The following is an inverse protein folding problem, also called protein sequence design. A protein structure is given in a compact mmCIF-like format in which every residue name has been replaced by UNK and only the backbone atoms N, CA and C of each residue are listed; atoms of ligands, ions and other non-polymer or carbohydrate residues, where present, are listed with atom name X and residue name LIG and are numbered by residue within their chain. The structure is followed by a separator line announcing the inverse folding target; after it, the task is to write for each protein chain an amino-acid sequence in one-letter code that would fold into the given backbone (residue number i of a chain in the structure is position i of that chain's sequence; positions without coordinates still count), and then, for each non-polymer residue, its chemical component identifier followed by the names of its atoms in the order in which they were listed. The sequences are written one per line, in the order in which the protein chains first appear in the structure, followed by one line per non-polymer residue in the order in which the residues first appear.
data_IF_300757018321
#
_entry.id   IF_300757018321
#
_cell.length_a   1.000
_cell.length_b   1.000
_cell.length_c   1.000
_cell.angle_alpha   90.00
_cell.angle_beta   90.00
_cell.angle_gamma   90.00
#
_symmetry.space_group_name_H-M   'P 1'
#
loop_
_entity.id
_entity.type
_entity.pdbx_description
1 polymer ?
#
# COMPACT_ATOMS: atom_id res chain seq x y z
N UNK A 1 19.04 14.87 6.61
CA UNK A 1 17.88 13.92 5.85
C UNK A 1 18.85 12.81 4.87
N UNK A 2 19.50 12.97 3.86
CA UNK A 2 20.78 12.12 3.26
C UNK A 2 20.70 10.81 4.23
N UNK A 3 22.08 10.73 4.90
CA UNK A 3 21.70 9.84 6.16
C UNK A 3 20.76 8.95 6.42
N UNK A 4 19.57 9.48 6.79
CA UNK A 4 18.53 8.59 7.46
C UNK A 4 18.02 7.56 5.65
N UNK A 5 17.82 8.48 5.47
CA UNK A 5 17.67 8.05 3.61
C UNK A 5 18.34 6.50 3.07
N UNK A 6 19.92 6.87 3.26
CA UNK A 6 20.57 5.86 3.19
C UNK A 6 20.69 4.75 3.75
N UNK A 7 20.52 5.23 5.54
CA UNK A 7 20.16 3.60 5.81
C UNK A 7 18.91 3.11 5.68
N UNK A 8 17.77 3.64 5.92
CA UNK A 8 16.52 2.91 5.50
C UNK A 8 17.48 1.87 3.71
N UNK A 9 17.41 2.53 2.74
CA UNK A 9 17.78 1.64 1.99
C UNK A 9 19.27 0.37 2.23
N UNK A 10 19.77 0.60 3.02
CA UNK A 10 20.79 -0.37 3.67
C UNK A 10 19.39 -1.02 3.98
N UNK A 11 19.02 -1.22 5.30
CA UNK A 11 17.99 -2.45 5.55
C UNK A 11 17.19 -3.00 4.41
N UNK A 12 16.68 -2.41 3.86
CA UNK A 12 16.36 -2.94 2.09
C UNK A 12 17.33 -3.60 1.76
N UNK A 13 18.17 -3.25 1.75
CA UNK A 13 19.39 -4.42 1.12
C UNK A 13 19.57 -5.72 1.43
N UNK A 14 19.52 -5.17 2.71
CA UNK A 14 19.66 -6.72 4.02
C UNK A 14 18.68 -7.51 3.67
N UNK A 15 17.46 -6.95 3.54
CA UNK A 15 15.98 -7.75 3.11
C UNK A 15 15.39 -8.26 1.78
N UNK A 16 16.74 -8.01 0.94
CA UNK A 16 16.64 -8.25 -0.67
C UNK A 16 16.40 -10.12 -0.68
N UNK A 17 17.05 -10.74 -0.03
CA UNK A 17 16.46 -12.01 -0.37
C UNK A 17 15.13 -12.78 -0.06
N UNK A 18 14.20 -11.63 0.83
CA UNK A 18 12.85 -12.28 1.05
C UNK A 18 12.02 -11.38 0.07
N UNK A 19 12.59 -10.19 -0.54
CA UNK A 19 12.49 -9.55 -1.68
C UNK A 19 11.88 -10.48 -2.95
N UNK A 20 12.77 -11.27 -3.36
CA UNK A 20 13.24 -12.31 -4.40
C UNK A 20 12.21 -13.20 -3.93
N UNK A 21 12.54 -13.63 -2.97
CA UNK A 21 11.41 -15.00 -2.93
C UNK A 21 9.89 -14.82 -2.73
N UNK A 22 9.45 -13.74 -2.33
CA UNK A 22 7.94 -13.15 -2.70
C UNK A 22 7.98 -12.98 -4.07
N UNK A 23 8.64 -12.59 -4.74
CA UNK A 23 8.42 -12.27 -5.97
C UNK A 23 8.25 -13.29 -7.05
N UNK A 24 9.06 -14.26 -6.56
CA UNK A 24 8.99 -15.95 -7.15
C UNK A 24 7.55 -16.55 -6.75
N UNK A 25 7.26 -16.26 -5.57
CA UNK A 25 5.93 -17.07 -5.25
C UNK A 25 4.82 -16.14 -5.77
N UNK A 26 4.48 -14.75 -5.98
CA UNK A 26 3.96 -13.89 -6.99
C UNK A 26 3.76 -14.50 -8.78
N UNK A 27 4.58 -14.28 -8.76
CA UNK A 27 4.83 -14.67 -10.02
C UNK A 27 4.50 -16.41 -10.69
N UNK A 28 4.72 -17.04 -9.94
CA UNK A 28 4.21 -18.21 -9.40
C UNK A 28 2.38 -18.60 -9.60
N UNK A 29 1.92 -17.72 -8.32
CA UNK A 29 0.76 -17.57 -7.92
C UNK A 29 0.00 -17.21 -9.43
N UNK A 30 0.69 -15.67 -9.81
CA UNK A 30 0.01 -15.66 -11.15
C UNK A 30 0.05 -16.22 -12.63
N UNK A 31 0.82 -16.95 -12.55
CA UNK A 31 1.17 -18.34 -13.49
C UNK A 31 0.09 -19.31 -13.62
N UNK A 32 -0.04 -19.95 -12.29
CA UNK A 32 -0.86 -21.11 -11.85
C UNK A 32 -2.61 -20.88 -11.44
N UNK A 33 -2.62 -19.59 -10.95
CA UNK A 33 -3.68 -18.97 -10.36
C UNK A 33 -4.82 -18.47 -11.08
N UNK A 34 -6.44 -18.65 -11.32
CA UNK A 34 -6.88 -18.34 -12.04
C UNK A 34 -6.92 -16.76 -11.87
N UNK A 35 -6.77 -16.39 -10.46
CA UNK A 35 -7.09 -15.11 -10.22
C UNK A 35 -5.91 -14.13 -11.18
N UNK A 36 -5.43 -14.03 -11.71
CA UNK A 36 -4.88 -13.07 -12.47
C UNK A 36 -3.67 -12.52 -12.47
N UNK A 37 -3.55 -11.21 -13.04
CA UNK A 37 -2.71 -9.84 -13.08
C UNK A 37 -2.65 -9.39 -11.91
N UNK A 38 -4.40 -9.04 -11.24
CA UNK A 38 -4.62 -8.76 -9.89
C UNK A 38 -4.49 -9.21 -8.67
N UNK A 39 -3.65 -10.63 -8.61
CA UNK A 39 -2.86 -11.04 -7.79
C UNK A 39 -1.47 -10.88 -7.15
N UNK A 40 -0.60 -10.63 -8.41
CA UNK A 40 0.91 -10.27 -8.32
C UNK A 40 0.66 -8.99 -7.88
N UNK A 41 -0.32 -8.03 -8.90
CA UNK A 41 0.04 -6.75 -8.59
C UNK A 41 -0.18 -5.92 -7.07
N UNK A 42 -1.50 -6.95 -7.03
CA UNK A 42 -1.82 -6.53 -5.19
C UNK A 42 -1.00 -6.71 -4.02
N UNK A 43 -0.43 -7.69 -4.43
CA UNK A 43 0.25 -8.87 -3.68
C UNK A 43 1.78 -8.08 -2.85
N UNK A 44 2.32 -7.78 -4.51
CA UNK A 44 3.29 -7.06 -3.98
C UNK A 44 3.32 -5.70 -3.76
N UNK A 45 2.15 -4.37 -4.54
CA UNK A 45 2.12 -3.97 -3.64
C UNK A 45 1.23 -3.57 -1.91
N UNK A 46 0.97 -4.29 -1.35
CA UNK A 46 0.32 -4.39 0.13
C UNK A 46 2.24 -5.07 0.61
N UNK A 47 2.70 -5.53 -0.39
CA UNK A 47 4.22 -5.95 0.51
C UNK A 47 5.13 -4.79 0.58
N UNK A 48 5.09 -4.04 -0.86
CA UNK A 48 5.82 -2.77 -0.32
C UNK A 48 5.70 -1.76 0.06
N UNK A 49 3.80 -1.95 1.06
CA UNK A 49 3.55 -1.55 2.55
C UNK A 49 4.39 -1.58 3.05
N UNK A 50 4.18 -3.57 3.46
CA UNK A 50 4.75 -3.97 4.61
C UNK A 50 6.08 -3.48 4.84
N UNK A 51 6.72 -3.08 3.87
CA UNK A 51 8.47 -2.86 3.97
C UNK A 51 8.64 -1.34 4.13
N UNK A 52 7.85 -0.53 4.10
CA UNK A 52 7.85 0.67 4.76
C UNK A 52 7.56 0.91 6.29
N UNK A 53 6.15 -0.05 6.56
CA UNK A 53 6.28 -0.44 7.69
C UNK A 53 7.53 -1.07 8.58
N UNK A 54 8.20 -1.70 8.18
CA UNK A 54 9.48 -2.47 8.44
C UNK A 54 10.69 -1.51 9.26
N UNK A 55 10.33 -0.72 7.91
CA UNK A 55 12.04 0.80 8.25
C UNK A 55 11.40 1.35 9.94
N UNK A 56 9.75 1.64 10.02
CA UNK A 56 9.69 2.24 11.06
C UNK A 56 9.66 1.02 12.21
N UNK A 57 9.82 0.22 12.03
CA UNK A 57 9.66 -0.92 13.39
C UNK A 57 11.19 -1.21 13.54
N UNK A 58 12.18 -1.00 12.83
CA UNK A 58 13.18 -1.18 12.91
C UNK A 58 13.98 0.25 13.85
N UNK A 59 13.70 1.08 13.69
CA UNK A 59 13.84 2.36 14.41
C UNK A 59 13.33 2.64 15.68
N UNK A 60 11.95 2.05 15.76
CA UNK A 60 11.24 1.43 16.99
C UNK A 60 11.86 0.42 18.24
N UNK A 61 12.85 -0.35 17.21
CA UNK A 61 13.26 -1.67 17.88
C UNK A 61 14.62 -1.08 19.50
N UNK A 62 14.01 -1.95 20.37
CA UNK A 62 14.85 -1.86 21.35
C UNK A 62 14.56 -0.67 22.18
N UNK A 63 13.67 0.51 21.82
CA UNK A 63 13.49 2.03 22.02
C UNK A 63 14.29 2.94 21.54
N UNK A 64 14.71 2.52 19.81
CA UNK A 64 15.83 2.91 19.28
C UNK A 64 15.51 4.25 19.14
N UNK A 65 14.39 4.76 18.98
CA UNK A 65 13.67 6.37 18.72
C UNK A 65 14.23 7.33 19.21
N UNK A 66 14.55 7.63 20.55
CA UNK A 66 15.84 8.43 21.68
C UNK A 66 16.85 8.68 20.77
N UNK A 67 17.42 7.57 20.46
CA UNK A 67 18.62 7.50 19.95
C UNK A 67 18.67 8.24 18.78
N UNK A 68 17.69 7.49 17.72
CA UNK A 68 17.81 8.58 16.79
C UNK A 68 17.21 9.83 16.64
N UNK A 69 16.24 10.94 17.50
CA UNK A 69 16.60 12.47 17.52
C UNK A 69 17.58 12.91 18.19
N UNK A 70 18.78 11.74 18.60
CA UNK A 70 20.07 12.84 19.31
C UNK A 70 20.53 13.31 18.19
N UNK A 71 20.40 13.09 16.57
CA UNK A 71 20.86 13.20 15.35
C UNK A 71 20.30 14.74 15.54
N UNK A 72 20.35 15.35 14.44
CA UNK A 72 20.50 16.93 14.21
C UNK A 72 19.15 16.71 12.83
N UNK A 73 17.86 16.12 13.50
CA UNK A 73 16.70 15.83 13.03
C UNK A 73 15.46 16.18 13.25
N UNK A 74 14.81 16.91 12.70
CA UNK A 74 13.44 17.03 13.41
C UNK A 74 12.61 16.36 13.59
N UNK A 75 11.58 15.96 14.54
CA UNK A 75 10.41 15.38 14.44
C UNK A 75 9.65 15.29 13.21
N UNK A 76 9.13 16.27 12.50
CA UNK A 76 8.60 16.58 10.84
C UNK A 76 9.14 16.07 10.38
N UNK A 77 10.83 16.57 9.69
CA UNK A 77 11.40 15.72 8.68
C UNK A 77 11.72 14.54 9.00
N UNK A 78 11.72 13.41 10.47
CA UNK A 78 11.77 11.98 10.21
C UNK A 78 10.24 11.31 9.58
N UNK A 79 9.32 12.26 10.09
CA UNK A 79 7.48 11.57 9.41
C UNK A 79 7.75 12.07 7.62
N UNK A 80 8.41 13.24 7.30
CA UNK A 80 8.66 13.07 5.97
C UNK A 80 9.22 12.67 5.33
N UNK A 81 10.53 11.77 5.76
CA UNK A 81 10.87 11.12 5.36
C UNK A 81 10.49 9.70 5.65
N UNK A 82 10.17 9.43 6.00
CA UNK A 82 9.30 7.60 5.89
C UNK A 82 7.93 7.90 5.36
N UNK A 83 7.23 8.90 5.06
CA UNK A 83 6.12 9.41 4.22
C UNK A 83 7.19 8.91 2.71
N UNK A 84 8.32 9.75 2.24
CA UNK A 84 8.52 9.58 1.02
C UNK A 84 9.32 8.47 0.75
N UNK A 85 10.00 7.68 1.86
CA UNK A 85 10.42 6.46 1.69
C UNK A 85 9.42 5.90 1.61
N UNK A 86 8.45 5.47 1.97
CA UNK A 86 7.06 4.08 1.74
C UNK A 86 6.19 4.90 0.12
N UNK A 87 6.35 5.54 0.49
CA UNK A 87 5.43 6.47 -1.12
C UNK A 87 6.13 6.04 -2.17
N UNK A 88 8.02 5.82 -1.96
CA UNK A 88 8.91 5.57 -3.19
C UNK A 88 9.41 4.32 -3.20
N UNK A 89 9.21 3.47 -2.41
CA UNK A 89 8.81 1.88 -2.09
C UNK A 89 7.63 1.36 -2.71
N UNK A 90 6.73 1.94 -2.05
CA UNK A 90 5.60 1.23 -3.08
C UNK A 90 5.62 1.56 -4.28
N UNK A 91 5.63 2.82 -4.87
CA UNK A 91 5.53 2.80 -6.43
C UNK A 91 6.52 2.60 -6.80
N UNK A 92 8.20 2.11 -6.84
CA UNK A 92 8.60 1.34 -6.91
C UNK A 92 8.58 0.08 -7.32
N UNK A 93 8.10 -0.65 -6.45
CA UNK A 93 8.23 -2.33 -6.29
C UNK A 93 6.84 -2.63 -7.10
N UNK A 94 5.27 -1.85 -6.99
CA UNK A 94 4.51 -1.82 -7.69
C UNK A 94 4.99 -1.79 -9.00
N UNK A 95 5.78 -1.05 -9.86
CA UNK A 95 5.62 -0.54 -10.81
C UNK A 95 6.96 -1.84 -11.56
N UNK A 96 7.64 -1.83 -10.85
CA UNK A 96 7.95 -3.98 -11.05
C UNK A 96 7.19 -4.71 -11.28
N UNK A 97 6.19 -4.72 -10.72
CA UNK A 97 5.13 -5.83 -10.68
C UNK A 97 4.01 -5.60 -11.71
N UNK A 98 3.90 -4.27 -12.56
CA UNK A 98 3.38 -3.92 -13.26
C UNK A 98 3.98 -4.54 -14.34
N UNK A 99 5.61 -4.16 -14.52
CA UNK A 99 6.06 -4.41 -16.11
C UNK A 99 5.99 -5.52 -16.15
N UNK A 100 6.61 -6.43 -15.28
CA UNK A 100 6.48 -8.31 -14.94
C UNK A 100 4.93 -9.05 -15.76
N UNK A 101 3.70 -8.34 -15.16
CA UNK A 101 2.65 -8.33 -15.53
C UNK A 101 2.74 -8.10 -17.12
N UNK A 102 2.87 -7.04 -17.65
CA UNK A 102 2.82 -6.73 -19.20
C UNK A 102 3.50 -7.31 -19.92
N UNK A 103 4.97 -7.99 -19.21
CA UNK A 103 5.73 -8.92 -19.67
C UNK A 103 5.32 -10.22 -20.44
N UNK A 104 4.47 -10.65 -19.36
CA UNK A 104 3.92 -11.97 -19.25
C UNK A 104 2.67 -11.95 -20.19
N UNK A 105 2.57 -10.83 -20.11
CA UNK A 105 0.83 -10.73 -21.41
C UNK A 105 1.16 -10.59 -23.03
N UNK A 106 2.30 -9.71 -23.27
CA UNK A 106 2.88 -9.66 -24.34
C UNK A 106 3.73 -11.01 -24.91
N UNK A 107 4.23 -12.11 -23.86
CA UNK A 107 4.59 -13.65 -24.42
C UNK A 107 3.90 -14.24 -24.37
N UNK A 108 2.55 -14.13 -24.83
CA UNK A 108 1.49 -14.87 -24.82
C UNK A 108 1.02 -15.79 -23.65
N UNK A 109 1.81 -16.17 -22.74
CA UNK A 109 1.83 -17.24 -21.80
C UNK A 109 0.25 -17.06 -21.26
N UNK A 110 -0.31 -15.42 -20.78
CA UNK A 110 -1.30 -15.83 -20.33
C UNK A 110 -2.02 -14.18 -21.06
N UNK A 111 -2.88 -14.08 -21.85
CA UNK A 111 -3.48 -13.31 -22.46
C UNK A 111 -4.70 -12.47 -21.97
N UNK A 112 -4.20 -11.05 -21.02
CA UNK A 112 -5.11 -10.44 -20.64
C UNK A 112 -5.81 -9.51 -20.80
N UNK A 113 -6.88 -8.51 -20.70
CA UNK A 113 -7.49 -7.37 -21.29
C UNK A 113 -6.33 -6.38 -20.57
N UNK A 114 -6.41 -5.33 -21.76
CA UNK A 114 -5.53 -4.23 -21.26
C UNK A 114 -6.21 -3.15 -20.23
N UNK A 115 -7.56 -3.38 -19.82
CA UNK A 115 -9.01 -2.86 -18.93
C UNK A 115 -9.06 -3.24 -17.71
N UNK A 116 -8.60 -4.69 -17.44
CA UNK A 116 -8.49 -5.82 -16.25
C UNK A 116 -6.72 -5.21 -15.95
N UNK A 117 -5.97 -5.13 -16.61
CA UNK A 117 -4.40 -5.09 -16.46
C UNK A 117 -4.26 -3.40 -15.62
N UNK A 118 -5.01 -2.79 -15.82
CA UNK A 118 -5.35 -0.81 -15.91
C UNK A 118 -6.24 -1.09 -14.35
N UNK A 119 -7.04 -1.56 -14.41
CA UNK A 119 -7.88 -1.73 -13.13
C UNK A 119 -7.03 -2.61 -12.20
N UNK A 120 -6.04 -3.54 -12.78
CA UNK A 120 -5.83 -3.95 -11.40
C UNK A 120 -4.34 -3.39 -10.70
N UNK A 121 -3.66 -2.70 -11.73
CA UNK A 121 -2.70 -1.67 -11.29
C UNK A 121 -3.18 -0.45 -10.41
N UNK A 122 -4.28 0.08 -10.89
CA UNK A 122 -5.08 1.54 -10.14
C UNK A 122 -5.50 0.59 -8.59
N UNK A 123 -6.05 -0.14 -8.76
CA UNK A 123 -6.28 -0.85 -7.30
C UNK A 123 -5.38 -1.42 -6.42
N UNK A 124 -4.32 -1.98 -7.27
CA UNK A 124 -3.33 -2.52 -6.29
C UNK A 124 -2.45 -1.14 -5.36
N UNK A 125 -2.24 -0.16 -6.26
CA UNK A 125 -1.57 0.77 -5.71
C UNK A 125 -2.45 2.01 -4.91
N UNK A 126 -3.78 1.71 -5.14
CA UNK A 126 -4.53 2.66 -3.95
C UNK A 126 -4.48 1.51 -2.82
N UNK A 127 -4.69 0.22 -2.89
CA UNK A 127 -5.00 -0.05 -1.63
C UNK A 127 -3.25 -0.28 -0.81
N UNK A 128 -1.91 0.05 -1.70
CA UNK A 128 -1.21 -0.16 -0.80
C UNK A 128 -1.00 1.40 0.12
N UNK A 129 -1.12 2.33 -0.52
CA UNK A 129 -1.77 3.61 -0.30
C UNK A 129 -1.71 3.91 0.87
N UNK A 130 -3.07 3.72 0.33
CA UNK A 130 -4.45 3.02 1.35
C UNK A 130 -3.87 2.80 3.38
N UNK A 131 -3.17 1.26 2.98
CA UNK A 131 -2.60 0.91 4.27
C UNK A 131 -1.82 1.24 4.57
N UNK A 132 -0.69 1.90 4.10
CA UNK A 132 0.07 3.25 4.56
C UNK A 132 -0.43 4.32 4.92
N UNK A 133 -1.19 5.20 4.47
CA UNK A 133 -1.92 5.86 5.08
C UNK A 133 -2.72 5.91 6.48
N UNK A 134 -3.01 4.48 6.96
CA UNK A 134 -4.21 4.24 7.96
C UNK A 134 -2.75 3.59 8.75
N UNK A 135 -1.94 2.77 8.57
CA UNK A 135 -1.28 2.23 9.69
C UNK A 135 0.01 3.13 9.84
N UNK A 136 0.85 3.67 9.26
CA UNK A 136 1.69 4.81 9.65
C UNK A 136 1.65 5.79 10.45
N UNK A 137 -0.10 6.29 11.19
CA UNK A 137 -0.33 7.60 12.13
C UNK A 137 -0.11 6.46 13.78
N UNK A 138 -0.90 5.20 12.91
CA UNK A 138 -0.91 4.15 13.98
C UNK A 138 0.12 3.91 14.83
N UNK A 139 1.17 3.22 14.27
CA UNK A 139 2.75 2.69 14.12
C UNK A 139 3.34 3.70 14.87
N UNK A 140 3.41 4.93 14.36
CA UNK A 140 4.12 6.32 15.00
C UNK A 140 3.50 6.54 16.57
N UNK A 141 2.36 6.28 16.36
CA UNK A 141 1.43 6.35 17.94
C UNK A 141 1.79 5.33 19.21
N UNK A 142 1.65 4.49 18.59
CA UNK A 142 1.44 2.90 19.13
C UNK A 142 2.36 2.06 19.64
N UNK A 143 3.46 1.90 18.51
CA UNK A 143 4.67 1.27 18.20
C UNK A 143 4.28 0.48 17.08
N UNK A 144 5.32 -0.84 16.84
CA UNK A 144 5.07 -1.98 16.07
C UNK A 144 4.21 -2.54 15.88
N UNK A 145 4.01 -3.32 16.76
CA UNK A 145 3.25 -4.42 17.42
C UNK A 145 2.06 -4.08 17.15
N UNK A 146 1.47 -2.71 17.70
CA UNK A 146 0.12 -2.15 16.92
C UNK A 146 -0.56 -1.75 15.65
N UNK A 147 0.94 -1.41 14.83
CA UNK A 147 0.80 -0.86 14.07
C UNK A 147 0.42 -2.61 12.66
N UNK A 148 1.58 -3.40 13.08
CA UNK A 148 0.80 -4.53 12.55
C UNK A 148 0.00 -5.32 12.53
N UNK A 149 -1.06 -5.01 14.18
CA UNK A 149 -2.34 -5.92 14.12
C UNK A 149 -3.61 -5.01 13.80
N UNK A 150 -3.05 -3.88 13.59
CA UNK A 150 -3.91 -2.58 12.69
C UNK A 150 -4.02 -3.02 11.12
N UNK A 151 -3.28 -3.46 10.64
CA UNK A 151 -2.76 -3.99 9.42
C UNK A 151 -3.62 -5.41 9.12
N UNK A 152 -3.27 -6.29 10.26
CA UNK A 152 -4.17 -7.53 10.15
C UNK A 152 -5.59 -7.39 10.40
N UNK A 153 -6.09 -6.07 10.91
CA UNK A 153 -7.55 -5.82 10.62
C UNK A 153 -8.30 -5.26 10.09
N UNK A 154 -6.90 -4.49 9.31
CA UNK A 154 -7.81 -3.65 8.14
C UNK A 154 -7.60 -4.60 7.01
N UNK A 155 -6.39 -5.35 6.55
CA UNK A 155 -6.94 -6.72 5.16
C UNK A 155 -8.56 -7.75 5.57
N UNK A 156 -8.06 -8.33 6.89
CA UNK A 156 -8.84 -9.04 7.01
C UNK A 156 -10.50 -8.61 7.54
N UNK A 157 -10.30 -7.56 7.96
CA UNK A 157 -11.51 -6.81 8.09
C UNK A 157 -12.24 -6.14 6.62
N UNK A 158 -11.22 -5.93 5.83
CA UNK A 158 -12.10 -5.19 4.75
C UNK A 158 -12.43 -6.60 3.79
N UNK A 159 -12.11 -7.92 4.17
CA UNK A 159 -12.02 -9.00 3.01
C UNK A 159 -13.67 -9.46 4.43
N UNK A 160 -13.48 -9.49 5.46
CA UNK A 160 -15.02 -10.51 6.03
C UNK A 160 -16.27 -8.89 5.66
N UNK A 161 -16.03 -7.78 6.14
CA UNK A 161 -17.00 -6.87 5.73
C UNK A 161 -17.27 -7.10 3.98
N UNK A 162 -16.67 -7.11 3.11
CA UNK A 162 -16.93 -7.73 2.07
C UNK A 162 -17.97 -8.51 1.33
N UNK A 163 -17.29 -9.64 1.90
CA UNK A 163 -17.91 -10.85 1.98
C UNK A 163 -19.52 -10.92 2.67
N UNK A 164 -19.30 -10.41 3.90
CA UNK A 164 -20.77 -10.50 4.75
C UNK A 164 -21.25 -9.49 4.37
N UNK A 165 -21.22 -8.00 3.77
CA UNK A 165 -21.93 -7.32 2.75
C UNK A 165 -22.49 -8.19 1.70
N UNK A 166 -21.73 -8.58 0.61
CA UNK A 166 -22.41 -9.12 -0.23
C UNK A 166 -23.52 -10.08 -0.28
N UNK A 167 -23.19 -11.04 0.69
CA UNK A 167 -24.39 -11.72 1.35
C UNK A 167 -25.44 -11.38 1.66
N UNK A 168 -25.40 -10.41 3.08
CA UNK A 168 -26.34 -9.43 3.70
C UNK A 168 -27.59 -8.77 2.14
N UNK A 169 -26.41 -8.31 1.21
CA UNK A 169 -27.26 -8.06 0.00
C UNK A 169 -28.13 -8.74 -0.73
N UNK A 170 -27.34 -9.61 -0.82
CA UNK A 170 -28.34 -11.00 -1.28
C UNK A 170 -29.51 -11.04 -1.03
N UNK A 171 -29.22 -11.29 -0.08
CA UNK A 171 -30.80 -11.84 1.31
C UNK A 171 -31.12 -10.73 1.47
N UNK A 172 -31.03 -9.66 1.40
CA UNK A 172 -32.15 -8.38 1.32
C UNK A 172 -32.70 -7.83 0.23
N UNK A 173 -32.47 -8.20 -1.04
CA UNK A 173 -32.20 -7.68 -2.19
C UNK A 173 -32.86 -5.59 -2.26
N UNK A 174 -31.16 -5.13 -1.57
CA UNK A 174 -31.25 -4.45 -1.56
C UNK A 174 -30.88 -3.80 -3.41
N UNK A 175 -31.76 -3.03 -3.62
CA UNK A 175 -31.37 -2.34 -4.94
C UNK A 175 -30.33 -1.05 -4.91
N UNK A 176 -28.97 -1.78 -5.81
CA UNK A 176 -27.59 -1.14 -6.05
C UNK A 176 -27.92 -0.17 -7.20
N UNK A 177 -29.19 0.09 -7.70
CA UNK A 177 -29.37 0.81 -8.78
C UNK A 177 -28.78 2.23 -9.22
N UNK A 178 -29.30 2.71 -7.95
CA UNK A 178 -28.27 4.09 -7.23
C UNK A 178 -26.41 4.13 -7.28
N UNK A 179 -26.43 3.33 -6.46
CA UNK A 179 -24.80 3.02 -6.84
C UNK A 179 -23.89 2.78 -8.31
N UNK A 180 -24.65 1.77 -9.06
CA UNK A 180 -24.76 1.39 -9.85
C UNK A 180 -24.43 2.37 -11.00
N UNK A 181 -25.50 3.40 -11.22
CA UNK A 181 -25.60 4.51 -11.96
C UNK A 181 -24.69 5.21 -11.94
N UNK A 182 -24.20 5.85 -10.57
CA UNK A 182 -23.56 6.61 -9.71
C UNK A 182 -21.33 5.80 -10.61
N UNK A 183 -21.73 4.77 -10.55
CA UNK A 183 -20.34 4.17 -10.94
C UNK A 183 -20.24 4.02 -12.37
N UNK A 184 -21.55 3.82 -13.16
CA UNK A 184 -21.79 4.04 -14.76
C UNK A 184 -21.75 4.90 -14.99
N UNK A 185 -21.94 6.29 -14.49
CA UNK A 185 -21.45 7.64 -14.81
C UNK A 185 -20.24 8.20 -14.86
N UNK A 186 -19.39 7.65 -13.75
CA UNK A 186 -17.93 7.44 -13.71
C UNK A 186 -17.09 6.67 -14.72
N UNK A 187 -17.56 5.55 -14.70
CA UNK A 187 -17.19 5.38 -15.95
C UNK A 187 -16.88 5.65 -17.25
N UNK A 188 -18.30 6.35 -17.78
CA UNK A 188 -18.45 6.81 -18.80
C UNK A 188 -18.01 8.45 -18.96
N UNK A 189 -17.23 9.18 -17.57
CA UNK A 189 -16.66 10.27 -17.94
C UNK A 189 -14.87 9.53 -18.70
N UNK A 190 -14.52 8.28 -18.70
CA UNK A 190 -13.08 7.43 -19.27
C UNK A 190 -12.63 7.41 -18.22
N UNK A 191 -11.48 6.18 -18.78
CA UNK A 191 -10.92 5.99 -17.93
C UNK A 191 -9.74 6.86 -17.60
N UNK A 192 -9.21 7.70 -18.07
CA UNK A 192 -8.14 9.20 -17.92
C UNK A 192 -8.74 9.74 -16.73
N UNK A 193 -9.86 10.24 -16.79
CA UNK A 193 -10.17 11.11 -15.68
C UNK A 193 -10.65 10.27 -14.17
N UNK A 194 -11.16 8.73 -14.59
CA UNK A 194 -10.78 7.82 -13.26
C UNK A 194 -9.92 7.52 -12.46
N UNK A 195 -8.50 7.57 -13.36
CA UNK A 195 -7.28 7.56 -12.93
C UNK A 195 -6.63 8.60 -12.32
N UNK A 196 -6.99 10.16 -12.68
CA UNK A 196 -6.96 11.20 -12.06
C UNK A 196 -7.51 11.79 -10.89
N UNK A 197 -8.93 11.25 -11.01
CA UNK A 197 -9.43 11.46 -9.68
C UNK A 197 -8.88 10.38 -8.51
N UNK A 198 -8.41 9.20 -8.81
CA UNK A 198 -8.02 8.06 -7.86
C UNK A 198 -7.08 8.40 -7.31
N UNK A 199 -5.58 9.08 -8.21
CA UNK A 199 -4.79 9.54 -7.90
C UNK A 199 -4.71 11.10 -6.81
N UNK A 200 -5.75 12.09 -7.39
CA UNK A 200 -5.86 13.13 -6.21
C UNK A 200 -6.30 12.47 -4.87
N UNK A 201 -7.17 11.58 -4.94
CA UNK A 201 -7.78 10.94 -3.80
C UNK A 201 -6.35 9.96 -2.85
N UNK A 202 -5.71 9.65 -3.52
CA UNK A 202 -4.51 8.70 -2.79
C UNK A 202 -3.33 10.25 -2.48
N UNK A 203 -3.17 11.16 -2.70
CA UNK A 203 -2.34 12.38 -2.58
C UNK A 203 -3.16 12.95 -1.22
N UNK A 204 -4.14 12.84 -1.33
CA UNK A 204 -5.36 13.93 -0.12
C UNK A 204 -5.05 12.50 0.96
N UNK A 205 -5.47 11.29 1.14
CA UNK A 205 -5.30 10.37 2.46
C UNK A 205 -3.65 10.49 2.68
N UNK A 206 -2.66 10.39 1.92
CA UNK A 206 -1.27 10.57 2.42
C UNK A 206 -0.73 11.67 2.83
N UNK A 207 -1.48 13.56 2.58
CA UNK A 207 -1.21 14.33 3.00
C UNK A 207 -2.26 14.38 4.68
N UNK A 208 -3.41 13.90 4.80
CA UNK A 208 -4.34 13.95 5.61
C UNK A 208 -3.13 13.34 6.70
N UNK A 209 -2.81 11.92 6.04
CA UNK A 209 -2.20 11.14 7.47
C UNK A 209 -0.81 12.21 8.01
N UNK A 210 0.04 12.06 6.55
CA UNK A 210 1.45 12.54 6.95
C UNK A 210 1.10 14.28 8.13
N UNK A 211 0.07 14.64 8.10
CA UNK A 211 -0.35 15.67 8.99
C UNK A 211 -0.65 15.30 10.48
N UNK A 212 -1.53 14.57 10.76
CA UNK A 212 -1.44 13.45 12.10
C UNK A 212 -0.71 12.88 12.28
N UNK A 213 0.12 12.44 11.63
CA UNK A 213 1.51 11.55 11.99
C UNK A 213 2.90 12.66 12.82
N UNK A 214 2.99 13.85 11.90
CA UNK A 214 3.38 14.84 12.18
C UNK A 214 2.80 15.66 14.01
N UNK A 215 1.50 15.56 13.91
CA UNK A 215 0.95 15.91 15.31
C UNK A 215 1.33 15.03 16.28
N UNK A 216 1.13 14.05 15.90
CA UNK A 216 1.29 12.53 17.12
C UNK A 216 2.95 12.37 17.55
N UNK A 217 3.64 12.93 16.50
CA UNK A 217 5.31 12.61 16.84
C UNK A 217 6.37 14.50 17.54
N UNK A 218 5.39 15.07 17.49
CA UNK A 218 5.62 16.60 18.20
C UNK A 218 5.12 16.17 19.72
N UNK A 219 3.81 15.71 20.03
CA UNK A 219 3.13 15.58 20.99
C UNK A 219 4.27 14.39 22.09
N UNK A 220 4.54 13.69 21.06
CA UNK A 220 5.42 12.41 21.69
C UNK A 220 6.75 12.44 22.57
N UNK A 221 6.40 12.56 23.72
CA UNK A 221 7.34 12.69 24.90
C UNK A 221 8.74 11.50 25.41
N UNK A 222 9.30 11.33 25.00
CA UNK A 222 10.48 10.32 25.09
C UNK A 222 12.03 10.76 26.25
#
# INVERSE_FOLDING_TARGET
MKGMFVKDMEIMRGNMKTFIGVYIIAIFCFLSTSAGPSFLISYVSVLAAVMALNTIASDDMDNGMPYIFTFPISRKEYVKEKYLLGAGMVTVLWAVAVAIAIGVNASGYRMVSWEELIASAAAGLFLAVFANAVVFPVQLKYGSSTGRLVLLVLVFGIMAVGWIGVELCQKMKVDFSGLKNLGLRIWNLGIPVCLAMLFVLMLLMLLISCTISIKIMEKKEY
#
